data_IF_710039165568
#
_entry.id   IF_710039165568
#
_cell.length_a   1.000
_cell.length_b   1.000
_cell.length_c   1.000
_cell.angle_alpha   90.00
_cell.angle_beta   90.00
_cell.angle_gamma   90.00
#
_symmetry.space_group_name_H-M   'P 1'
#
loop_
_entity.id
_entity.type
_entity.pdbx_description
1 polymer ?
#
# COMPACT_ATOMS: atom_id res chain seq x y z
N UNK A 1 -18.37 -9.84 -5.29
CA UNK A 1 -17.66 -8.75 -6.37
C UNK A 1 -16.39 -9.09 -6.60
N UNK A 2 -15.46 -9.29 -7.96
CA UNK A 2 -13.89 -9.48 -7.95
C UNK A 2 -13.65 -7.79 -7.63
N UNK A 3 -12.86 -7.04 -7.23
CA UNK A 3 -12.37 -6.11 -7.17
C UNK A 3 -10.79 -5.84 -8.32
N UNK A 4 -10.81 -5.15 -9.11
CA UNK A 4 -9.63 -4.99 -10.56
C UNK A 4 -9.28 -3.52 -10.77
N UNK A 5 -7.63 -3.34 -10.95
CA UNK A 5 -7.05 -2.24 -11.27
C UNK A 5 -7.93 -1.49 -11.84
N UNK A 6 -8.32 -1.74 -13.07
CA UNK A 6 -9.44 -0.77 -14.24
C UNK A 6 -10.35 -0.54 -13.68
N UNK A 7 -11.32 -1.02 -13.05
CA UNK A 7 -12.32 -0.19 -12.14
C UNK A 7 -11.86 0.82 -10.94
N UNK A 8 -10.69 0.34 -10.48
CA UNK A 8 -10.22 1.65 -9.22
C UNK A 8 -9.69 2.34 -9.68
N UNK A 9 -9.23 2.17 -10.73
CA UNK A 9 -8.44 3.61 -11.69
C UNK A 9 -9.19 4.55 -11.89
N UNK A 10 -11.06 4.41 -12.32
CA UNK A 10 -11.81 5.22 -12.60
C UNK A 10 -12.06 6.26 -11.37
N UNK A 11 -11.70 5.62 -10.25
CA UNK A 11 -11.80 7.10 -9.11
C UNK A 11 -10.63 7.62 -9.48
N UNK A 12 -10.72 9.05 -8.86
CA UNK A 12 -9.56 10.72 -9.12
C UNK A 12 -9.49 10.60 -8.00
N UNK A 13 -9.84 10.58 -6.85
CA UNK A 13 -8.79 10.70 -5.38
C UNK A 13 -8.76 9.22 -5.29
N UNK A 14 -7.42 9.76 -4.12
CA UNK A 14 -6.94 8.33 -3.54
C UNK A 14 -7.52 8.14 -2.70
N UNK A 15 -8.33 8.52 -2.01
CA UNK A 15 -9.68 8.49 -0.97
C UNK A 15 -10.86 7.24 -1.43
N UNK A 16 -11.06 7.49 -2.28
CA UNK A 16 -12.32 7.13 -3.40
C UNK A 16 -11.45 5.24 -3.75
N UNK A 17 -9.83 5.15 -4.32
CA UNK A 17 -9.02 4.38 -4.42
C UNK A 17 -9.11 3.39 -3.25
N UNK A 18 -8.76 4.50 -1.74
CA UNK A 18 -8.73 3.41 -1.01
C UNK A 18 -10.17 2.59 -0.35
N UNK A 19 -11.19 3.44 -0.26
CA UNK A 19 -12.43 2.80 -0.02
C UNK A 19 -12.42 1.68 -1.00
N UNK A 20 -12.48 1.78 -2.08
CA UNK A 20 -12.75 0.55 -3.00
C UNK A 20 -11.78 -0.51 -2.53
N UNK A 21 -10.86 -0.27 -2.21
CA UNK A 21 -9.93 -1.01 -2.16
C UNK A 21 -10.23 -1.70 -0.48
N UNK A 22 -10.44 -0.83 0.64
CA UNK A 22 -10.39 -1.20 1.89
C UNK A 22 -11.18 -2.76 1.97
N UNK A 23 -10.68 -3.52 2.88
CA UNK A 23 -11.39 -4.66 3.81
C UNK A 23 -12.16 -4.13 4.47
N UNK A 24 -13.66 -4.61 4.75
CA UNK A 24 -14.23 -4.30 6.27
C UNK A 24 -13.96 -5.20 6.96
N UNK A 25 -12.52 -6.23 6.69
CA UNK A 25 -12.88 -7.75 8.02
C UNK A 25 -11.80 -7.39 8.96
N UNK A 26 -12.50 -8.14 9.49
CA UNK A 26 -12.05 -8.74 11.28
C UNK A 26 -10.34 -9.44 11.22
N UNK A 27 -9.92 -7.95 11.94
CA UNK A 27 -8.13 -8.51 11.96
C UNK A 27 -7.90 -9.59 12.12
N UNK A 28 -7.40 -10.73 11.43
CA UNK A 28 -6.85 -12.13 12.08
C UNK A 28 -7.54 -13.14 11.15
N UNK A 29 -8.17 -13.08 10.04
CA UNK A 29 -8.06 -13.96 8.81
C UNK A 29 -6.62 -13.68 7.98
N UNK A 30 -6.35 -15.33 8.09
CA UNK A 30 -5.26 -15.70 7.66
C UNK A 30 -4.60 -15.50 6.06
N UNK A 31 -4.38 -14.33 6.15
CA UNK A 31 -3.69 -13.59 5.15
C UNK A 31 -2.05 -13.65 5.23
N UNK A 32 -1.76 -14.94 4.64
CA UNK A 32 -0.37 -15.77 4.20
C UNK A 32 0.87 -15.20 5.14
N UNK A 33 0.89 -15.33 6.66
CA UNK A 33 1.29 -14.97 7.30
C UNK A 33 2.59 -16.46 7.51
N UNK A 34 2.07 -17.87 6.92
CA UNK A 34 2.16 -18.75 7.58
C UNK A 34 3.61 -19.32 6.75
N UNK A 35 3.90 -19.38 5.21
CA UNK A 35 4.98 -20.04 4.92
C UNK A 35 5.43 -19.04 3.83
N UNK A 36 6.42 -19.04 4.94
CA UNK A 36 7.70 -17.80 4.32
C UNK A 36 8.47 -18.49 3.15
N UNK A 37 8.83 -19.11 3.20
CA UNK A 37 9.31 -19.94 1.90
C UNK A 37 8.67 -19.85 0.64
N UNK A 38 7.38 -19.44 1.01
CA UNK A 38 6.10 -19.71 -1.06
C UNK A 38 6.82 -18.09 -1.16
N UNK A 39 6.48 -17.11 0.22
CA UNK A 39 6.94 -15.94 0.24
C UNK A 39 8.26 -15.58 -0.75
N UNK A 40 9.31 -16.33 -0.11
CA UNK A 40 10.39 -16.23 -0.76
C UNK A 40 10.66 -16.48 -1.99
N UNK A 41 10.11 -17.44 -2.22
CA UNK A 41 9.65 -18.36 -3.78
C UNK A 41 9.27 -17.49 -5.09
N UNK A 42 8.48 -16.81 -4.40
CA UNK A 42 7.31 -16.21 -5.13
C UNK A 42 8.37 -14.90 -5.63
N UNK A 43 8.35 -13.58 -4.20
CA UNK A 43 8.82 -12.31 -4.43
C UNK A 43 10.50 -12.20 -5.22
N UNK A 44 10.91 -13.49 -4.90
CA UNK A 44 12.68 -13.43 -5.69
C UNK A 44 12.31 -14.10 -7.29
N UNK A 45 11.46 -14.08 -7.54
CA UNK A 45 11.47 -14.81 -8.72
C UNK A 45 11.29 -13.89 -9.92
N UNK A 46 11.89 -14.25 -11.24
CA UNK A 46 12.33 -13.19 -11.86
C UNK A 46 11.10 -12.66 -13.35
N UNK A 47 9.98 -13.66 -12.65
CA UNK A 47 8.92 -13.65 -13.31
C UNK A 47 8.21 -12.00 -12.25
N UNK A 48 8.17 -12.46 -11.15
CA UNK A 48 7.35 -11.29 -10.34
C UNK A 48 8.54 -9.93 -10.15
N UNK A 49 9.62 -10.01 -10.62
CA UNK A 49 10.00 -8.76 -10.66
C UNK A 49 10.15 -8.26 -12.10
N UNK A 50 10.08 -8.59 -12.93
CA UNK A 50 9.23 -8.44 -14.32
C UNK A 50 8.31 -7.20 -14.27
N UNK A 51 7.17 -8.27 -13.46
CA UNK A 51 6.05 -7.90 -13.77
C UNK A 51 5.87 -6.54 -12.52
N UNK A 52 6.27 -7.02 -11.07
CA UNK A 52 6.74 -5.61 -10.70
C UNK A 52 6.81 -4.42 -11.17
N UNK A 53 7.87 -4.49 -12.18
CA UNK A 53 8.60 -2.89 -13.46
C UNK A 53 7.49 -2.42 -13.74
N UNK A 54 6.78 -3.58 -14.20
CA UNK A 54 5.59 -2.84 -15.48
C UNK A 54 4.49 -2.48 -14.60
N UNK A 55 3.79 -2.63 -12.85
CA UNK A 55 2.85 -2.09 -12.28
C UNK A 55 3.97 -0.83 -11.79
N UNK A 56 4.95 -0.60 -11.20
CA UNK A 56 5.82 0.53 -11.07
C UNK A 56 5.83 1.73 -12.16
N UNK A 57 5.55 1.38 -13.20
CA UNK A 57 5.81 1.70 -14.57
C UNK A 57 4.22 2.56 -15.05
N UNK A 58 3.16 1.18 -15.18
CA UNK A 58 1.68 2.01 -14.97
C UNK A 58 1.47 2.74 -13.81
N UNK A 59 1.78 2.78 -13.10
CA UNK A 59 1.55 3.53 -11.73
C UNK A 59 2.15 4.48 -11.37
N UNK A 60 3.47 4.75 -12.64
CA UNK A 60 4.27 5.87 -12.48
C UNK A 60 4.46 6.14 -10.93
N UNK A 61 5.23 5.06 -9.76
CA UNK A 61 5.54 5.12 -8.79
C UNK A 61 4.71 6.16 -7.52
N UNK A 62 3.20 6.15 -8.08
CA UNK A 62 2.63 6.54 -6.79
C UNK A 62 1.79 5.58 -6.11
N UNK A 63 1.49 5.70 -5.13
CA UNK A 63 0.46 5.52 -4.10
C UNK A 63 -1.10 4.91 -4.42
N UNK A 64 -1.35 4.07 -4.61
CA UNK A 64 -2.63 3.62 -5.30
C UNK A 64 -2.69 4.07 -7.10
N UNK A 65 -1.27 4.35 -7.54
CA UNK A 65 -1.49 4.80 -8.55
C UNK A 65 -2.15 6.51 -9.41
N UNK A 66 -1.99 7.14 -8.05
CA UNK A 66 -2.70 8.18 -7.82
C UNK A 66 -1.70 9.27 -7.87
N UNK A 67 -1.62 9.89 -8.84
CA UNK A 67 -0.52 10.98 -9.26
C UNK A 67 -0.19 12.49 -8.73
N UNK A 68 -0.85 12.44 -7.51
CA UNK A 68 -0.33 13.15 -6.11
C UNK A 68 0.09 12.69 -5.50
N UNK A 69 0.01 11.59 -5.28
CA UNK A 69 0.50 10.58 -3.72
C UNK A 69 1.76 9.79 -4.56
N UNK A 70 3.06 10.40 -4.80
CA UNK A 70 4.18 9.96 -5.37
C UNK A 70 4.93 9.06 -3.93
N UNK A 71 5.39 8.08 -4.42
CA UNK A 71 5.99 7.23 -3.27
C UNK A 71 7.72 7.34 -3.31
N UNK A 72 7.89 7.93 -2.29
CA UNK A 72 9.53 7.80 -1.86
C UNK A 72 10.07 6.59 -1.18
N UNK A 73 10.90 5.84 -1.66
CA UNK A 73 11.18 5.08 -1.23
C UNK A 73 11.37 3.72 -1.33
N UNK A 74 10.86 2.62 -0.69
CA UNK A 74 10.30 1.59 -0.90
C UNK A 74 8.87 1.44 -1.66
N UNK A 75 8.70 0.82 -3.00
CA UNK A 75 7.52 0.27 -3.66
C UNK A 75 6.85 -0.86 -3.22
N UNK A 76 6.08 -1.29 -2.35
CA UNK A 76 5.37 -2.49 -2.16
C UNK A 76 4.45 -2.50 -3.39
N UNK A 77 4.46 -3.80 -4.14
CA UNK A 77 3.00 -4.09 -4.77
C UNK A 77 2.43 -5.01 -3.77
N UNK A 78 0.91 -4.35 -3.98
CA UNK A 78 0.09 -4.84 -3.36
C UNK A 78 -1.39 -5.78 -4.25
N UNK A 79 -1.54 -7.16 -4.01
CA UNK A 79 -2.34 -7.79 -4.74
C UNK A 79 -3.58 -7.40 -4.23
N UNK A 80 -4.78 -6.43 -5.18
CA UNK A 80 -6.11 -5.94 -5.05
C UNK A 80 -7.22 -7.08 -4.24
N UNK A 81 -6.94 -8.20 -4.64
CA UNK A 81 -7.72 -9.84 -4.65
C UNK A 81 -6.89 -10.66 -3.78
N UNK A 82 -6.50 -10.74 -3.11
CA UNK A 82 -5.99 -12.22 -2.16
C UNK A 82 -5.47 -13.08 -3.08
N UNK A 83 -4.51 -13.43 -3.05
CA UNK A 83 -3.97 -14.58 -3.61
C UNK A 83 -3.84 -15.93 -2.23
N UNK A 84 -3.80 -17.02 -3.05
CA UNK A 84 -4.25 -18.35 -2.09
C UNK A 84 -3.19 -19.61 -2.47
N UNK A 85 -2.36 -20.02 -1.10
CA UNK A 85 -1.53 -20.71 -1.49
C UNK A 85 -1.16 -21.56 -2.49
N UNK A 86 -2.88 -22.32 -3.29
CA UNK A 86 -2.77 -23.29 -4.02
C UNK A 86 -2.23 -21.82 -5.91
N UNK A 87 -2.70 -20.76 -5.71
CA UNK A 87 -2.19 -20.21 -6.51
C UNK A 87 -0.32 -19.95 -6.81
N UNK A 88 0.32 -20.17 -5.72
CA UNK A 88 1.73 -19.87 -5.82
C UNK A 88 2.08 -21.23 -6.05
N UNK A 89 1.37 -22.33 -5.05
CA UNK A 89 2.23 -23.69 -5.76
C UNK A 89 1.73 -23.85 -7.43
N UNK A 90 0.85 -23.83 -7.76
CA UNK A 90 -0.01 -23.59 -9.54
C UNK A 90 0.23 -22.90 -10.18
N UNK A 91 1.71 -21.84 -10.05
CA UNK A 91 1.65 -20.49 -10.40
C UNK A 91 0.53 -20.16 -11.60
N UNK A 92 -0.48 -19.55 -10.57
CA UNK A 92 -1.55 -19.34 -11.31
C UNK A 92 -1.63 -17.99 -11.88
N UNK A 93 -2.08 -17.72 -13.19
CA UNK A 93 -1.64 -16.10 -13.45
C UNK A 93 -2.43 -14.94 -13.16
N UNK A 94 -3.44 -15.22 -11.89
CA UNK A 94 -3.71 -14.22 -11.26
C UNK A 94 -2.81 -13.50 -9.95
N UNK A 95 -1.58 -14.10 -10.15
CA UNK A 95 -0.37 -13.49 -9.44
C UNK A 95 0.35 -12.87 -10.09
N UNK A 96 0.41 -12.45 -11.72
CA UNK A 96 1.26 -11.52 -12.66
C UNK A 96 0.08 -11.35 -13.15
N UNK A 97 -1.13 -10.92 -12.77
CA UNK A 97 -2.43 -10.12 -13.33
C UNK A 97 -2.16 -8.88 -12.73
N UNK A 98 -1.56 -8.02 -13.71
CA UNK A 98 -1.74 -6.19 -13.76
C UNK A 98 -2.83 -6.09 -13.02
N UNK A 99 -3.88 -6.05 -13.83
CA UNK A 99 -5.29 -5.75 -13.05
C UNK A 99 -5.43 -6.23 -11.38
N UNK A 100 -4.61 -7.54 -11.03
CA UNK A 100 -4.82 -7.52 -9.91
C UNK A 100 -4.04 -6.75 -8.87
N UNK A 101 -3.28 -5.94 -9.55
CA UNK A 101 -1.84 -5.80 -8.73
C UNK A 101 -2.15 -4.07 -8.71
N UNK A 102 -1.26 -3.45 -7.34
CA UNK A 102 -1.26 -1.53 -7.51
C UNK A 102 0.38 -1.98 -6.38
N UNK A 103 0.67 -0.35 -6.87
CA UNK A 103 1.89 0.11 -5.91
C UNK A 103 1.01 0.80 -4.86
N UNK A 104 1.50 0.46 -3.25
CA UNK A 104 1.31 0.78 -2.47
C UNK A 104 3.07 1.30 -1.77
N UNK A 105 2.80 2.47 -0.61
CA UNK A 105 3.32 2.33 0.53
C UNK A 105 3.39 1.48 1.68
N UNK A 106 4.26 1.32 2.60
CA UNK A 106 3.75 0.24 3.40
C UNK A 106 2.51 1.00 4.80
N UNK A 107 2.88 2.25 5.13
CA UNK A 107 1.37 2.48 5.53
C UNK A 107 0.07 2.64 4.58
N UNK A 108 -0.08 2.69 3.63
CA UNK A 108 -1.30 2.23 2.59
C UNK A 108 -1.39 1.08 2.51
N UNK A 109 -0.71 0.05 2.37
CA UNK A 109 -0.88 -1.49 2.32
C UNK A 109 -1.55 -1.71 3.58
N UNK A 110 -1.21 -1.73 4.63
CA UNK A 110 -1.38 -1.27 6.02
C UNK A 110 -2.59 -1.49 6.25
N UNK A 111 -3.03 0.02 6.15
CA UNK A 111 -4.08 0.61 6.00
C UNK A 111 -5.57 -0.02 5.26
N UNK A 112 -5.07 -0.52 3.79
CA UNK A 112 -5.89 -1.35 3.01
C UNK A 112 -6.63 -2.59 4.18
N UNK A 113 -5.55 -2.94 4.43
CA UNK A 113 -5.87 -4.39 5.65
C UNK A 113 -6.89 -4.50 6.86
N UNK A 114 -6.29 -3.37 7.66
CA UNK A 114 -7.06 -3.20 8.84
C UNK A 114 -8.43 -2.08 8.58
N UNK A 115 -8.05 -1.92 7.48
CA UNK A 115 -9.78 -0.68 6.94
C UNK A 115 -9.49 0.62 7.39
N UNK A 116 -8.41 0.72 8.00
CA UNK A 116 -8.24 2.27 9.02
C UNK A 116 -7.59 3.29 8.05
N UNK A 117 -8.10 4.01 8.05
CA UNK A 117 -7.80 5.23 6.75
C UNK A 117 -6.99 6.13 7.60
N UNK A 118 -7.07 6.10 9.18
CA UNK A 118 -6.29 7.06 10.53
C UNK A 118 -4.54 6.38 10.25
N UNK A 119 -4.04 5.39 9.69
CA UNK A 119 -3.27 5.38 9.58
C UNK A 119 -2.61 5.53 8.78
N UNK A 120 -3.23 6.30 7.71
CA UNK A 120 -2.15 7.10 7.02
C UNK A 120 -2.51 8.49 7.40
N UNK A 121 -0.90 9.21 7.61
CA UNK A 121 -0.27 10.35 7.49
C UNK A 121 -2.10 10.95 6.49
N UNK A 122 -2.68 11.69 7.13
CA UNK A 122 -3.76 12.66 6.90
C UNK A 122 -2.61 14.11 6.15
N UNK A 123 -2.90 14.61 5.16
CA UNK A 123 -2.08 15.50 4.11
C UNK A 123 -2.02 16.64 5.42
N UNK A 124 -2.03 16.64 6.46
CA UNK A 124 -2.32 17.46 7.45
C UNK A 124 -0.69 18.25 7.72
N UNK A 125 -0.31 19.56 6.85
CA UNK A 125 0.79 20.34 7.00
C UNK A 125 0.88 20.63 8.57
N UNK A 126 1.16 20.42 9.47
CA UNK A 126 1.78 20.97 10.62
C UNK A 126 2.39 21.97 10.65
N UNK A 127 1.30 23.46 11.02
CA UNK A 127 2.75 24.75 10.97
C UNK A 127 3.55 24.75 11.88
N UNK A 128 4.98 24.75 11.93
CA UNK A 128 5.57 24.30 12.97
C UNK A 128 5.84 25.79 13.78
N UNK A 129 5.97 25.38 14.89
CA UNK A 129 6.69 26.40 16.21
C UNK A 129 7.50 26.29 16.89
N UNK A 130 8.05 27.32 17.19
CA UNK A 130 9.22 27.60 18.52
C UNK A 130 8.98 26.78 18.96
N UNK A 131 10.66 26.23 19.04
CA UNK A 131 10.93 24.58 19.81
C UNK A 131 9.94 23.09 19.70
N UNK A 132 8.97 23.32 18.77
CA UNK A 132 8.75 22.29 18.26
C UNK A 132 9.34 20.85 17.94
N UNK A 133 10.96 20.66 17.99
CA UNK A 133 11.62 19.73 17.57
C UNK A 133 12.47 19.79 18.70
N UNK A 134 12.26 20.54 20.18
CA UNK A 134 13.18 20.86 20.91
C UNK A 134 12.34 20.36 22.43
N UNK A 135 12.18 19.14 22.70
CA UNK A 135 11.67 18.72 24.13
C UNK A 135 12.16 19.41 24.92
N UNK A 136 13.29 19.65 24.90
CA UNK A 136 14.25 19.83 26.33
C UNK A 136 13.87 21.80 26.52
N UNK A 137 13.57 22.29 25.11
CA UNK A 137 13.19 23.83 25.28
C UNK A 137 11.51 24.00 25.58
N UNK A 138 11.79 24.70 27.37
CA UNK A 138 10.75 25.27 27.82
C UNK A 138 10.19 26.36 27.10
N UNK A 139 9.31 26.47 26.83
CA UNK A 139 8.34 27.98 26.21
C UNK A 139 8.60 29.23 27.50
N UNK A 140 8.07 28.96 28.38
CA UNK A 140 8.15 29.38 29.39
C UNK A 140 9.39 30.42 29.74
N UNK A 141 10.59 30.03 29.37
CA UNK A 141 11.61 31.04 29.71
C UNK A 141 11.67 31.98 28.55
N UNK A 142 10.94 32.27 27.50
CA UNK A 142 11.09 33.46 26.43
C UNK A 142 9.79 34.52 26.35
N UNK A 143 8.55 34.14 26.37
CA UNK A 143 7.76 34.74 27.03
C UNK A 143 7.51 36.02 28.30
N UNK A 144 8.56 36.51 28.36
CA UNK A 144 9.26 37.63 29.18
C UNK A 144 9.14 38.53 29.14
#
# INVERSE_FOLDING_TARGET
MKRSYSEMSTYSSFEERFNYLKLDGTVGDVTFGWDRYLNQALYTSDDWRAVRNKVILRDKGCDLGCPNRRLSGSVIIHHINPISREDILNRNPIIFDLDNLVTTCLKTHNAIHYGDINLLDKDIVIERTPFDTCPWKDRSTYDK
#
